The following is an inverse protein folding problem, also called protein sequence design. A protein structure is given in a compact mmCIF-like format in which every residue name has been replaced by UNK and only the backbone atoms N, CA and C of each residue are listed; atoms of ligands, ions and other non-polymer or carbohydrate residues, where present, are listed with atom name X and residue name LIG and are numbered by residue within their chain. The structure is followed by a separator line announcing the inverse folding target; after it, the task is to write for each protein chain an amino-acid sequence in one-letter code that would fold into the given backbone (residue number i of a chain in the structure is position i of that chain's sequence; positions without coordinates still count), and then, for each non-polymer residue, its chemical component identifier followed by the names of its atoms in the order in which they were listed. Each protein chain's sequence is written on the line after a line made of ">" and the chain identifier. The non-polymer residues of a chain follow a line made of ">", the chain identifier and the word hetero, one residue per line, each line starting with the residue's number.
data_IF_666638568861
#
_entry.id   IF_666638568861
#
_cell.length_a   1.000
_cell.length_b   1.000
_cell.length_c   1.000
_cell.angle_alpha   90.00
_cell.angle_beta   90.00
_cell.angle_gamma   90.00
#
_symmetry.space_group_name_H-M   'P 1'
#
loop_
_entity.id
_entity.type
_entity.pdbx_description
1 polymer ?
#
# COMPACT_ATOMS: atom_id res chain seq x y z
N UNK A 1 8.84 29.88 4.98
CA UNK A 1 8.20 29.70 3.78
C UNK A 1 7.17 28.67 3.48
N UNK A 2 6.46 29.32 2.78
CA UNK A 2 4.87 29.25 2.44
C UNK A 2 4.66 27.94 1.29
N UNK A 3 3.87 27.24 0.88
CA UNK A 3 3.81 26.06 0.12
C UNK A 3 2.56 25.59 -0.25
N UNK A 4 1.77 26.50 -1.09
CA UNK A 4 0.06 26.07 -1.21
C UNK A 4 -0.26 25.09 -2.13
N UNK A 5 0.83 25.29 -3.25
CA UNK A 5 0.79 23.97 -4.56
C UNK A 5 1.73 23.09 -4.55
N UNK A 6 1.86 21.67 -4.70
CA UNK A 6 2.65 20.91 -4.44
C UNK A 6 2.50 19.88 -5.76
N UNK A 7 3.40 19.27 -6.73
CA UNK A 7 3.39 17.78 -7.36
C UNK A 7 3.99 17.04 -5.97
N UNK A 8 2.93 15.31 -6.03
CA UNK A 8 3.54 14.48 -5.60
C UNK A 8 3.20 13.49 -6.51
N UNK A 9 4.59 12.11 -6.30
CA UNK A 9 4.04 11.09 -6.66
C UNK A 9 3.55 10.06 -5.50
N UNK A 10 2.52 9.51 -6.02
CA UNK A 10 1.60 8.56 -4.94
C UNK A 10 1.55 7.44 -5.47
N UNK A 11 1.99 5.95 -5.03
CA UNK A 11 2.27 4.62 -5.42
C UNK A 11 1.12 3.95 -3.80
N UNK A 12 0.04 3.06 -4.72
CA UNK A 12 0.05 2.22 -3.55
C UNK A 12 0.62 0.68 -3.21
N UNK A 13 0.14 0.49 -2.46
CA UNK A 13 1.03 -0.79 -1.79
C UNK A 13 0.01 -1.90 -2.97
N UNK A 14 1.49 -2.46 -3.38
CA UNK A 14 1.15 -3.90 -4.27
C UNK A 14 0.80 -5.15 -3.07
N UNK A 15 -0.16 -5.60 -3.61
CA UNK A 15 -0.62 -7.16 -3.04
C UNK A 15 0.32 -7.91 -3.11
N UNK A 16 0.33 -8.82 -1.88
CA UNK A 16 0.88 -9.56 -1.76
C UNK A 16 0.81 -11.15 -2.48
N UNK A 17 1.65 -11.97 -3.24
CA UNK A 17 2.13 -12.90 -3.97
C UNK A 17 1.15 -14.16 -3.24
N UNK A 18 -0.22 -14.91 -3.95
CA UNK A 18 -0.31 -15.86 -3.05
C UNK A 18 0.71 -17.31 -3.35
N UNK A 19 0.69 -18.09 -2.71
CA UNK A 19 1.75 -19.38 -2.76
C UNK A 19 1.38 -20.14 -3.33
N UNK A 20 1.87 -21.19 -4.13
CA UNK A 20 1.59 -22.31 -4.88
C UNK A 20 2.38 -23.46 -4.05
N UNK A 21 1.80 -24.35 -3.20
CA UNK A 21 2.55 -25.51 -2.82
C UNK A 21 2.40 -26.32 -2.30
N UNK A 22 1.92 -27.61 -2.02
CA UNK A 22 1.54 -28.97 -1.56
C UNK A 22 2.07 -29.27 -0.55
N UNK A 23 1.40 -29.73 0.97
CA UNK A 23 1.48 -30.50 1.93
C UNK A 23 2.60 -31.58 1.67
N UNK A 24 3.73 -31.66 2.64
CA UNK A 24 4.70 -32.69 2.78
C UNK A 24 4.61 -32.92 4.20
N UNK A 25 4.47 -34.63 4.25
CA UNK A 25 4.51 -35.22 5.38
C UNK A 25 4.86 -36.37 5.46
N UNK A 26 5.84 -37.08 6.36
CA UNK A 26 5.97 -38.23 6.33
C UNK A 26 5.51 -39.43 6.14
N UNK A 27 4.05 -39.76 6.45
CA UNK A 27 2.98 -40.60 6.04
C UNK A 27 2.28 -40.33 4.79
N UNK A 28 2.31 -39.20 4.23
CA UNK A 28 1.23 -39.02 3.45
C UNK A 28 2.14 -38.72 1.89
N UNK A 29 2.08 -39.47 1.23
CA UNK A 29 2.84 -39.56 0.02
C UNK A 29 2.18 -38.49 -1.34
N UNK A 30 0.83 -38.04 -1.39
CA UNK A 30 0.50 -36.77 -2.04
C UNK A 30 0.11 -36.11 -1.13
N UNK A 31 0.35 -35.05 -0.83
CA UNK A 31 -0.43 -33.82 0.11
C UNK A 31 -0.96 -32.71 -0.93
N UNK A 32 -2.16 -32.60 -0.82
CA UNK A 32 -2.98 -31.76 -1.55
C UNK A 32 -2.40 -30.00 -1.43
N UNK A 33 -2.97 -29.63 -2.40
CA UNK A 33 -2.63 -28.10 -2.08
C UNK A 33 -2.71 -27.27 -0.97
N UNK A 34 -1.77 -26.37 -0.56
CA UNK A 34 -1.29 -26.33 1.49
C UNK A 34 -0.51 -24.84 1.01
N UNK A 35 -0.99 -24.11 0.35
CA UNK A 35 -0.36 -22.12 0.12
C UNK A 35 -1.67 -21.36 0.01
N UNK A 36 -1.60 -20.69 0.97
CA UNK A 36 -2.40 -19.21 1.46
C UNK A 36 -2.37 -18.30 0.33
N UNK A 37 -3.48 -17.62 -0.31
CA UNK A 37 -3.25 -15.83 -1.06
C UNK A 37 -2.59 -15.46 0.02
N UNK A 38 -1.64 -14.58 -1.03
CA UNK A 38 -1.56 -13.29 -0.22
C UNK A 38 -2.11 -11.85 0.15
N UNK A 39 -2.39 -11.01 1.25
CA UNK A 39 -2.49 -10.12 1.69
C UNK A 39 -3.00 -8.55 0.87
N UNK A 40 -3.88 -7.88 1.07
CA UNK A 40 -4.47 -6.67 0.42
C UNK A 40 -2.93 -5.69 0.45
N UNK A 41 -2.56 -4.77 -0.18
CA UNK A 41 -1.54 -4.22 -0.08
C UNK A 41 -2.34 -2.45 0.08
N UNK A 42 -1.50 -2.21 1.10
CA UNK A 42 -2.30 -0.75 1.72
C UNK A 42 -2.33 0.40 0.63
N UNK A 43 -3.34 1.54 1.34
CA UNK A 43 -3.67 2.61 0.27
C UNK A 43 -3.20 3.55 0.52
N UNK A 44 -3.01 4.83 0.34
CA UNK A 44 -2.66 6.39 0.41
C UNK A 44 -3.93 7.20 0.22
N UNK A 45 -3.80 7.79 1.79
CA UNK A 45 -5.10 8.31 2.22
C UNK A 45 -4.93 10.03 2.48
N UNK A 46 -5.63 11.13 1.62
CA UNK A 46 -5.10 12.34 2.50
C UNK A 46 -6.36 12.68 3.44
N UNK A 47 -5.97 12.94 4.58
CA UNK A 47 -7.13 13.23 5.43
C UNK A 47 -6.56 14.68 5.70
N UNK A 48 -8.00 15.43 5.77
CA UNK A 48 -8.09 16.66 6.36
C UNK A 48 -7.50 17.07 8.02
N UNK A 49 -6.72 18.12 8.36
CA UNK A 49 -6.13 18.14 9.30
C UNK A 49 -5.93 19.63 9.58
N UNK A 50 -7.27 19.91 10.43
CA UNK A 50 -7.00 21.75 11.19
C UNK A 50 -5.49 22.03 11.92
N UNK A 51 -4.87 21.62 12.44
CA UNK A 51 -3.46 22.06 12.62
C UNK A 51 -2.64 21.96 11.89
N UNK A 52 -2.95 21.84 10.29
CA UNK A 52 -2.05 21.88 9.55
C UNK A 52 -2.34 22.99 8.40
N UNK A 53 -1.42 24.33 8.30
CA UNK A 53 -1.61 25.46 7.75
C UNK A 53 -0.97 25.51 5.90
N UNK A 54 -0.18 24.51 5.72
CA UNK A 54 0.98 24.60 4.63
C UNK A 54 1.02 23.22 4.04
N UNK A 55 1.45 22.76 2.81
CA UNK A 55 1.57 21.60 2.46
C UNK A 55 3.24 21.15 2.33
N UNK A 56 4.04 22.53 3.53
CA UNK A 56 6.16 22.18 3.25
C UNK A 56 5.75 20.86 3.66
N UNK A 57 5.75 19.87 4.33
CA UNK A 57 5.80 18.64 4.88
C UNK A 57 6.04 17.75 3.29
N UNK A 58 4.75 18.10 2.70
CA UNK A 58 5.06 17.48 1.26
C UNK A 58 6.31 17.69 0.50
N UNK A 59 6.85 18.50 0.69
CA UNK A 59 7.90 19.03 -0.40
C UNK A 59 9.24 18.50 -0.02
N UNK A 60 9.40 17.68 1.30
CA UNK A 60 10.58 16.83 1.29
C UNK A 60 10.54 15.36 1.00
N UNK A 61 8.61 15.20 0.95
CA UNK A 61 8.30 13.60 0.52
C UNK A 61 7.67 13.56 -0.55
N UNK A 62 8.13 14.10 -1.84
CA UNK A 62 7.69 14.01 -3.34
C UNK A 62 7.25 12.28 -4.05
N UNK A 63 7.98 11.32 -2.84
CA UNK A 63 7.43 10.11 -3.47
C UNK A 63 6.56 9.46 -1.70
N UNK A 64 5.26 9.00 -2.40
CA UNK A 64 4.55 8.65 -1.16
C UNK A 64 3.90 6.92 -1.62
N UNK A 65 4.47 6.24 -0.93
CA UNK A 65 4.38 4.59 -1.00
C UNK A 65 3.53 4.47 0.10
N UNK A 66 2.22 3.51 -0.22
CA UNK A 66 1.36 2.54 0.97
C UNK A 66 2.39 1.47 1.07
N UNK A 67 2.02 0.65 2.47
CA UNK A 67 2.91 -0.47 2.76
C UNK A 67 2.33 -1.87 1.65
N UNK A 68 3.27 -2.77 1.50
CA UNK A 68 3.05 -4.08 0.30
C UNK A 68 2.22 -4.65 1.34
N UNK A 69 1.02 -5.77 0.82
CA UNK A 69 0.56 -6.64 1.41
C UNK A 69 1.83 -8.11 1.40
N UNK A 70 1.21 -8.62 2.49
CA UNK A 70 2.05 -9.76 2.77
C UNK A 70 1.92 -11.11 2.14
N UNK A 71 2.95 -11.63 1.71
CA UNK A 71 2.75 -12.97 0.52
C UNK A 71 1.68 -13.86 1.66
N UNK A 72 1.72 -15.26 0.85
CA UNK A 72 0.55 -16.20 1.22
C UNK A 72 1.81 -17.26 1.78
N UNK A 73 1.76 -18.03 3.01
CA UNK A 73 2.54 -18.71 3.52
C UNK A 73 2.05 -19.96 3.26
N UNK A 74 3.07 -20.96 3.68
CA UNK A 74 2.94 -22.71 3.90
C UNK A 74 1.48 -23.28 4.65
N UNK A 75 1.22 -24.05 4.89
CA UNK A 75 -0.29 -24.56 5.64
C UNK A 75 -1.64 -23.71 5.65
N UNK A 76 -1.67 -23.05 4.37
CA UNK A 76 -2.73 -22.66 3.55
C UNK A 76 -2.95 -21.12 4.32
N UNK A 77 -1.89 -20.58 4.79
CA UNK A 77 -1.62 -19.20 5.90
C UNK A 77 -1.91 -18.30 4.99
N UNK A 78 -2.93 -17.63 4.98
CA UNK A 78 -3.15 -16.40 4.51
C UNK A 78 -2.31 -14.87 4.70
N UNK A 79 -1.76 -14.11 3.96
CA UNK A 79 -0.88 -13.11 3.92
C UNK A 79 -2.01 -12.08 4.62
N UNK A 80 -0.98 -11.55 5.38
CA UNK A 80 -2.05 -10.24 6.35
C UNK A 80 -1.93 -8.83 5.48
N UNK A 81 -3.35 -8.08 5.49
CA UNK A 81 -3.23 -7.37 4.76
C UNK A 81 -2.21 -5.68 5.08
N UNK A 82 -2.06 -5.18 4.21
CA UNK A 82 -0.91 -3.79 4.69
C UNK A 82 -1.89 -2.94 5.29
N UNK A 83 -1.03 -1.94 6.56
CA UNK A 83 -1.75 -0.89 6.76
C UNK A 83 -1.82 0.34 5.50
N UNK A 84 -3.09 0.90 5.76
CA UNK A 84 -2.84 2.14 5.24
C UNK A 84 -1.25 3.15 5.28
N UNK A 85 -1.33 4.19 4.27
CA UNK A 85 -0.49 5.47 4.66
C UNK A 85 -1.55 6.40 4.65
N UNK A 86 -1.60 7.24 5.79
CA UNK A 86 -2.10 8.14 5.86
C UNK A 86 -1.03 9.59 5.71
N UNK A 87 -2.11 10.59 5.10
CA UNK A 87 -1.04 11.78 4.61
C UNK A 87 -2.21 13.09 5.02
N UNK A 88 -1.70 13.79 6.29
CA UNK A 88 -2.60 14.78 7.07
C UNK A 88 -1.89 16.20 6.20
N UNK A 89 -2.93 16.85 5.53
CA UNK A 89 -3.05 17.93 4.59
C UNK A 89 -3.85 19.05 5.46
N UNK A 90 -4.26 20.69 5.01
CA UNK A 90 -4.68 20.95 5.73
C UNK A 90 -6.16 21.34 5.23
N UNK A 91 -6.89 22.03 5.97
CA UNK A 91 -8.40 21.76 5.57
C UNK A 91 -8.26 22.76 4.07
N UNK A 92 -9.41 21.90 3.03
CA UNK A 92 -9.57 22.93 1.89
C UNK A 92 -8.19 22.51 1.21
N UNK A 93 -7.15 21.75 0.89
CA UNK A 93 -6.46 21.09 0.22
C UNK A 93 -7.71 20.38 -1.11
N UNK A 94 -7.43 20.81 -1.97
CA UNK A 94 -7.95 20.27 -3.72
C UNK A 94 -6.64 19.02 -4.13
N UNK A 95 -7.22 17.98 -4.32
CA UNK A 95 -6.35 17.13 -5.20
C UNK A 95 -6.51 16.99 -6.81
N UNK A 96 -5.60 17.01 -7.44
CA UNK A 96 -6.43 16.84 -8.72
C UNK A 96 -5.18 15.70 -9.63
N UNK A 97 -5.66 14.85 -10.28
CA UNK A 97 -4.33 13.98 -11.13
C UNK A 97 -3.34 14.96 -12.00
N UNK A 98 -1.90 14.58 -12.07
CA UNK A 98 -1.62 15.22 -12.77
C UNK A 98 -1.77 14.42 -14.19
N UNK A 99 -2.49 14.87 -15.01
CA UNK A 99 -2.50 14.04 -16.34
C UNK A 99 -1.04 13.85 -17.00
N UNK A 100 -0.10 12.85 -16.78
CA UNK A 100 0.89 12.58 -17.59
C UNK A 100 0.36 11.06 -17.86
N UNK A 101 -0.05 11.61 -19.49
CA UNK A 101 -0.59 10.70 -20.59
C UNK A 101 0.83 10.40 -21.18
N UNK A 102 1.32 9.40 -20.81
CA UNK A 102 2.62 7.98 -21.16
C UNK A 102 1.86 7.47 -22.04
N UNK A 103 2.10 7.85 -23.19
CA UNK A 103 2.08 6.59 -24.51
C UNK A 103 2.94 5.33 -23.79
#
# INVERSE_FOLDING_TARGET
>A
MFVDEIVVEVTGGRGGNGLAVFRREKYVEYGGPWGGNGGRGGSVIFVGDEGKSTLIDLRYQRHIKAKHGVNGRTKGQHGANAENTYIKVPLGTIVFTEDKTSK
#
